data_IF_355807531313
#
_entry.id   IF_355807531313
#
_cell.length_a   1.000
_cell.length_b   1.000
_cell.length_c   1.000
_cell.angle_alpha   90.00
_cell.angle_beta   90.00
_cell.angle_gamma   90.00
#
_symmetry.space_group_name_H-M   'P 1'
#
loop_
_entity.id
_entity.type
_entity.pdbx_description
1 polymer ?
#
# COMPACT_ATOMS: atom_id res chain seq x y z
N UNK A 1 -13.70 -3.94 -20.21
CA UNK A 1 -12.44 -4.39 -19.28
C UNK A 1 -12.57 -5.84 -19.38
N UNK A 2 -10.84 -6.13 -20.54
CA UNK A 2 -10.68 -6.83 -21.45
C UNK A 2 -9.80 -8.05 -20.18
N UNK A 3 -10.01 -9.14 -20.02
CA UNK A 3 -9.41 -10.38 -18.98
C UNK A 3 -8.08 -10.91 -20.09
N UNK A 4 -6.85 -10.56 -19.60
CA UNK A 4 -6.10 -11.58 -20.26
C UNK A 4 -5.76 -12.45 -20.02
N UNK A 5 -5.73 -14.03 -20.66
CA UNK A 5 -5.76 -15.13 -20.73
C UNK A 5 -4.30 -15.43 -19.62
N UNK A 6 -3.06 -14.90 -19.85
CA UNK A 6 -1.96 -15.31 -18.67
C UNK A 6 -1.93 -13.86 -18.30
N UNK A 7 -1.22 -14.49 -16.79
CA UNK A 7 -1.08 -13.01 -16.25
C UNK A 7 0.47 -13.24 -15.71
N UNK A 8 0.89 -11.96 -16.37
CA UNK A 8 2.25 -11.65 -16.67
C UNK A 8 3.21 -11.28 -15.51
N UNK A 9 2.44 -11.28 -14.60
CA UNK A 9 3.19 -11.23 -12.91
C UNK A 9 2.22 -11.82 -11.92
N UNK A 10 2.31 -13.24 -12.02
CA UNK A 10 1.84 -14.06 -11.13
C UNK A 10 2.04 -13.90 -9.03
N UNK A 11 3.35 -13.32 -8.96
CA UNK A 11 4.04 -12.64 -7.75
C UNK A 11 3.56 -11.28 -7.78
N UNK A 12 2.62 -10.83 -8.29
CA UNK A 12 2.65 -9.30 -7.69
C UNK A 12 2.03 -9.30 -6.29
N UNK A 13 2.22 -8.29 -5.34
CA UNK A 13 2.05 -8.24 -3.87
C UNK A 13 1.85 -6.90 -4.18
N UNK A 14 0.32 -6.60 -3.58
CA UNK A 14 -0.61 -5.34 -3.48
C UNK A 14 -0.62 -5.00 -1.86
N UNK A 15 -0.43 -3.85 -1.14
CA UNK A 15 -1.01 -3.77 0.04
C UNK A 15 -1.78 -2.06 -0.35
N UNK A 16 -3.22 -2.36 0.70
CA UNK A 16 -3.91 -1.03 0.81
C UNK A 16 -3.52 -0.31 2.05
N UNK A 17 -3.39 1.24 1.45
CA UNK A 17 -3.42 2.34 2.13
C UNK A 17 -4.70 3.32 2.02
N UNK A 18 -5.44 3.02 3.26
CA UNK A 18 -6.74 2.86 3.24
C UNK A 18 -7.52 3.80 4.60
N UNK A 19 -8.46 4.36 4.72
CA UNK A 19 -9.38 4.86 5.59
C UNK A 19 -10.46 3.57 5.96
N UNK A 20 -11.12 3.10 7.33
CA UNK A 20 -11.73 1.80 7.47
C UNK A 20 -12.12 1.47 6.68
N UNK A 21 -13.43 2.07 5.86
CA UNK A 21 -14.19 1.49 5.07
C UNK A 21 -12.98 0.64 3.91
N UNK A 22 -11.88 1.26 3.38
CA UNK A 22 -11.06 0.57 2.64
C UNK A 22 -9.75 -0.52 2.98
N UNK A 23 -10.44 -0.66 4.29
CA UNK A 23 -9.22 -1.67 5.46
C UNK A 23 -10.60 -3.04 5.68
N UNK A 24 -11.64 -2.60 5.73
CA UNK A 24 -12.43 -3.89 6.15
C UNK A 24 -12.92 -4.66 4.82
N UNK A 25 -12.54 -3.85 3.47
CA UNK A 25 -12.43 -4.34 2.15
C UNK A 25 -11.70 -4.93 1.71
N UNK A 26 -10.30 -4.73 2.08
CA UNK A 26 -9.39 -5.30 2.10
C UNK A 26 -8.71 -6.47 3.10
N UNK A 27 -9.67 -6.72 4.22
CA UNK A 27 -9.48 -7.50 4.84
C UNK A 27 -9.93 -8.90 4.17
N UNK A 28 -11.86 -8.36 3.90
CA UNK A 28 -12.40 -9.16 3.23
C UNK A 28 -11.98 -10.04 2.06
N UNK A 29 -10.72 -9.05 1.36
CA UNK A 29 -10.48 -9.58 -0.18
C UNK A 29 -9.02 -10.64 0.45
N UNK A 30 -8.27 -10.56 1.77
CA UNK A 30 -7.45 -11.19 2.24
C UNK A 30 -6.04 -10.54 1.70
N UNK A 31 -5.86 -8.79 1.47
CA UNK A 31 -4.75 -8.26 1.24
C UNK A 31 -5.03 -7.44 2.44
N UNK A 32 -2.93 -7.45 2.24
CA UNK A 32 -2.29 -6.53 3.35
C UNK A 32 -2.91 -5.01 3.42
N UNK A 33 -2.88 -4.67 4.45
CA UNK A 33 -3.60 -3.49 4.65
C UNK A 33 -2.82 -2.62 5.59
N UNK A 34 -2.49 -1.17 5.57
CA UNK A 34 -2.14 -0.33 6.54
C UNK A 34 -2.90 0.55 6.52
N UNK A 35 -2.64 1.21 8.28
CA UNK A 35 -3.31 2.50 8.92
C UNK A 35 -2.55 3.71 8.23
N UNK A 36 -3.07 5.12 8.59
CA UNK A 36 -2.45 6.35 8.27
C UNK A 36 -1.43 6.55 9.76
N UNK A 37 -1.61 6.06 10.68
CA UNK A 37 -0.67 6.10 11.87
C UNK A 37 0.13 5.62 12.21
N UNK A 38 0.11 4.20 11.78
CA UNK A 38 1.07 3.21 11.72
C UNK A 38 2.47 3.40 10.70
N UNK A 39 1.77 4.06 9.45
CA UNK A 39 2.45 5.03 8.67
C UNK A 39 3.03 6.05 9.07
N UNK A 40 2.60 6.81 10.08
CA UNK A 40 3.50 8.03 10.54
C UNK A 40 4.28 7.24 11.61
N UNK A 41 4.09 6.40 12.39
CA UNK A 41 5.35 5.79 13.27
C UNK A 41 6.21 5.25 12.53
N UNK A 42 5.99 4.80 11.10
CA UNK A 42 6.99 4.18 10.19
C UNK A 42 8.02 5.46 9.48
N UNK A 43 7.46 6.46 9.16
CA UNK A 43 8.14 7.18 8.88
C UNK A 43 9.55 7.89 9.54
N UNK A 44 9.54 7.44 10.63
CA UNK A 44 10.40 7.60 11.59
C UNK A 44 11.85 7.26 11.06
N UNK A 45 11.84 6.14 10.55
CA UNK A 45 12.58 4.72 10.34
C UNK A 45 12.85 4.97 8.96
N UNK A 46 13.58 5.19 8.19
CA UNK A 46 13.58 5.23 6.63
C UNK A 46 14.28 3.69 6.22
N UNK A 47 15.21 2.82 6.91
CA UNK A 47 15.09 1.93 6.93
C UNK A 47 13.94 0.63 7.01
N UNK A 48 13.41 1.18 7.55
CA UNK A 48 11.37 0.19 7.59
C UNK A 48 10.88 0.86 6.30
N UNK A 49 11.12 1.81 6.14
CA UNK A 49 10.44 2.86 4.96
C UNK A 49 10.97 2.03 3.61
N UNK A 50 11.97 1.70 3.07
CA UNK A 50 12.92 0.68 1.98
C UNK A 50 12.89 -0.22 2.04
N UNK A 51 12.63 -0.93 3.11
CA UNK A 51 12.60 -2.51 3.02
C UNK A 51 10.91 -3.08 3.37
N UNK A 52 9.90 -2.25 3.50
CA UNK A 52 8.08 -1.59 2.83
C UNK A 52 8.19 -1.44 1.03
N UNK A 53 8.67 -0.84 0.93
CA UNK A 53 9.06 -1.03 -0.63
C UNK A 53 9.06 -1.77 -1.33
N UNK A 54 10.20 -2.57 -0.93
CA UNK A 54 10.69 -3.68 -1.46
C UNK A 54 10.03 -5.00 -1.40
N UNK A 55 8.66 -5.11 -0.30
CA UNK A 55 8.26 -6.21 0.19
C UNK A 55 6.92 -6.08 -0.69
N UNK A 56 6.40 -5.17 -1.45
CA UNK A 56 5.43 -4.50 -2.21
C UNK A 56 5.44 -4.03 -3.51
N UNK A 57 4.83 -4.54 -4.66
CA UNK A 57 5.32 -4.35 -6.26
C UNK A 57 4.19 -3.33 -6.66
N UNK A 58 3.06 -2.81 -5.62
CA UNK A 58 2.24 -1.54 -6.11
C UNK A 58 1.69 -1.38 -4.79
N UNK A 59 0.85 -0.06 -4.38
CA UNK A 59 0.47 0.27 -3.42
C UNK A 59 -0.67 0.87 -3.82
N UNK A 60 -2.20 0.38 -3.20
CA UNK A 60 -3.39 1.00 -3.25
C UNK A 60 -3.83 2.00 -2.43
N UNK A 61 -4.32 3.23 -2.70
CA UNK A 61 -4.22 4.40 -2.02
C UNK A 61 -5.43 4.89 -2.28
N UNK A 62 -6.35 5.13 -1.04
CA UNK A 62 -7.56 5.90 -0.67
C UNK A 62 -7.69 7.40 -1.02
N UNK A 63 -8.25 8.19 -1.59
CA UNK A 63 -8.33 9.60 -2.07
C UNK A 63 -7.93 10.01 -1.28
N UNK A 64 -8.69 10.13 0.00
CA UNK A 64 -8.01 10.79 1.22
C UNK A 64 -6.70 11.18 1.26
N UNK A 65 -6.17 9.86 1.40
CA UNK A 65 -4.26 9.63 1.88
C UNK A 65 -3.55 9.61 0.77
N UNK A 66 -4.10 10.06 -0.50
CA UNK A 66 -3.19 9.83 -1.78
C UNK A 66 -1.99 11.10 -1.60
N UNK A 67 -2.79 11.79 -1.54
CA UNK A 67 -2.13 13.24 -1.29
C UNK A 67 -1.11 13.58 0.00
N UNK A 68 -1.45 12.47 1.21
CA UNK A 68 -0.31 12.56 2.07
C UNK A 68 0.61 11.72 2.10
N UNK A 69 0.71 10.67 1.00
CA UNK A 69 1.81 9.84 0.94
C UNK A 69 2.79 10.65 0.48
N UNK A 70 3.29 11.69 -0.22
CA UNK A 70 4.67 11.72 -0.18
C UNK A 70 5.05 12.06 0.93
N UNK A 71 4.47 13.19 1.65
CA UNK A 71 4.77 14.03 2.84
C UNK A 71 4.77 13.02 3.86
N UNK A 72 4.38 11.51 4.24
CA UNK A 72 4.54 11.05 5.20
C UNK A 72 5.29 9.63 4.68
N UNK A 73 5.60 9.37 3.52
CA UNK A 73 6.29 8.16 3.08
C UNK A 73 7.70 9.03 2.79
N UNK A 74 7.61 10.11 2.61
CA UNK A 74 9.00 10.59 1.93
C UNK A 74 9.31 10.21 0.20
N UNK A 75 9.91 10.58 -0.70
CA UNK A 75 9.86 10.56 -2.47
C UNK A 75 10.60 9.21 -2.43
N UNK A 76 11.13 8.26 -1.29
CA UNK A 76 11.91 6.80 -1.40
C UNK A 76 10.55 5.58 -1.48
N UNK A 77 9.58 5.78 -1.92
CA UNK A 77 8.51 5.17 -1.68
C UNK A 77 8.17 5.26 -3.54
#
# INVERSE_FOLDING_TARGET
>A
SVKLPHIPRPKMKVCMLGDAQHMEEAEKLGLDYMDVEGLKKMNKNKKLVKKLAKKYHAFLASEAIIKQIPRLLGPGL
#
